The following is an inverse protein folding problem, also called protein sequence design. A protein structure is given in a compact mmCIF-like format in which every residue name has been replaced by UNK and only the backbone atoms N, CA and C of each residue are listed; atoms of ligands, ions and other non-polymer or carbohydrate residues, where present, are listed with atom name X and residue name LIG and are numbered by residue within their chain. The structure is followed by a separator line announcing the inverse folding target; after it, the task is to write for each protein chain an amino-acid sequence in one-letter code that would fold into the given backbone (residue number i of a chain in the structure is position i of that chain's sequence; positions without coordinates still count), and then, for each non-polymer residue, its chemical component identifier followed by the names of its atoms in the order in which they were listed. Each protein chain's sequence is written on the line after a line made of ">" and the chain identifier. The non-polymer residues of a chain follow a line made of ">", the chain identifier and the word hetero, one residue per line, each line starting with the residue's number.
data_IF_558210695139
#
_entry.id   IF_558210695139
#
_cell.length_a   1.000
_cell.length_b   1.000
_cell.length_c   1.000
_cell.angle_alpha   90.00
_cell.angle_beta   90.00
_cell.angle_gamma   90.00
#
_symmetry.space_group_name_H-M   'P 1'
#
loop_
_entity.id
_entity.type
_entity.pdbx_description
1 polymer ?
#
# COMPACT_ATOMS: atom_id res chain seq x y z
N UNK A 1 20.15 64.65 50.56
CA UNK A 1 20.94 63.77 50.67
C UNK A 1 20.60 63.26 48.88
N UNK A 2 21.81 62.83 48.01
CA UNK A 2 21.58 63.36 46.99
C UNK A 2 21.25 61.38 46.18
N UNK A 3 20.14 61.68 45.32
CA UNK A 3 19.74 60.83 44.31
C UNK A 3 21.52 60.81 43.14
N UNK A 4 21.75 59.85 42.56
CA UNK A 4 22.25 59.47 41.32
C UNK A 4 21.67 59.20 40.19
N UNK A 5 21.63 59.81 39.23
CA UNK A 5 20.88 59.62 37.95
C UNK A 5 21.52 58.52 37.41
N UNK A 6 20.46 57.59 36.63
CA UNK A 6 20.81 56.67 35.82
C UNK A 6 20.78 57.10 34.56
N UNK A 7 21.85 57.10 33.55
CA UNK A 7 21.90 57.23 31.83
C UNK A 7 21.32 55.83 31.80
N UNK A 8 20.63 56.14 30.31
CA UNK A 8 20.05 55.40 29.52
C UNK A 8 21.19 54.79 28.21
N UNK A 9 21.68 53.56 28.31
CA UNK A 9 22.45 53.17 27.46
C UNK A 9 21.56 52.71 26.44
N UNK A 10 21.83 53.65 25.29
CA UNK A 10 21.22 53.25 23.64
C UNK A 10 21.76 51.71 22.44
N UNK A 11 21.50 50.90 23.26
CA UNK A 11 22.17 49.92 22.27
C UNK A 11 21.65 50.02 21.10
N UNK A 12 22.06 50.78 19.95
CA UNK A 12 21.54 50.41 18.56
C UNK A 12 21.92 48.67 17.83
N UNK A 13 20.88 47.83 18.52
CA UNK A 13 20.62 47.04 17.79
C UNK A 13 20.64 46.79 15.99
N UNK A 14 21.07 46.88 15.34
CA UNK A 14 20.97 46.76 14.13
C UNK A 14 20.67 45.14 13.62
N UNK A 15 19.04 44.98 13.52
CA UNK A 15 18.50 43.96 12.65
C UNK A 15 18.76 43.80 11.44
N UNK A 16 19.61 43.04 11.50
CA UNK A 16 19.70 42.63 9.61
C UNK A 16 18.73 41.06 9.78
N UNK A 17 17.48 41.65 8.92
CA UNK A 17 16.61 40.94 8.34
C UNK A 17 17.46 40.51 7.09
N UNK A 18 17.83 39.54 7.63
CA UNK A 18 17.75 38.08 6.37
C UNK A 18 16.39 37.83 5.88
N UNK A 19 15.72 38.67 4.93
CA UNK A 19 15.11 37.96 4.20
C UNK A 19 15.25 36.44 3.38
N UNK A 20 14.97 35.44 4.29
CA UNK A 20 15.59 34.35 3.93
C UNK A 20 14.40 34.24 3.18
N UNK A 21 14.50 34.20 1.41
CA UNK A 21 13.10 33.83 0.97
C UNK A 21 13.20 32.32 0.31
N UNK A 22 12.46 31.67 1.53
CA UNK A 22 12.03 30.70 1.06
C UNK A 22 11.13 30.62 -0.12
N UNK A 23 11.52 30.46 -1.06
CA UNK A 23 11.33 30.09 -2.13
C UNK A 23 10.42 28.64 -1.82
N UNK A 24 8.96 28.46 -1.32
CA UNK A 24 8.36 27.41 -1.21
C UNK A 24 8.04 27.20 -2.52
N UNK A 25 8.94 26.05 -3.55
CA UNK A 25 8.82 24.98 -4.13
C UNK A 25 7.44 24.29 -3.81
N UNK A 26 6.56 24.96 -4.28
CA UNK A 26 5.47 24.24 -4.43
C UNK A 26 5.38 23.11 -5.22
N UNK A 27 6.09 21.75 -4.80
CA UNK A 27 5.70 20.66 -5.52
C UNK A 27 4.46 20.75 -6.19
N UNK A 28 4.35 21.50 -7.63
CA UNK A 28 2.82 21.30 -8.09
C UNK A 28 2.44 19.80 -8.01
N UNK A 29 1.46 19.26 -7.37
CA UNK A 29 0.76 17.93 -7.58
C UNK A 29 0.65 17.98 -8.91
N UNK A 30 1.03 16.68 -9.04
CA UNK A 30 1.83 16.38 -10.77
C UNK A 30 -0.10 16.87 -11.92
N UNK A 31 0.67 17.92 -12.20
CA UNK A 31 -0.38 18.49 -13.07
C UNK A 31 -1.28 18.09 -13.88
N UNK A 32 -2.51 17.08 -13.68
CA UNK A 32 -3.72 16.60 -14.44
C UNK A 32 -2.74 17.58 -16.07
N UNK A 33 -2.21 16.32 -16.85
CA UNK A 33 -2.19 16.85 -18.49
C UNK A 33 -3.34 17.57 -18.91
N UNK A 34 -3.42 18.93 -18.71
CA UNK A 34 -4.49 19.95 -19.37
C UNK A 34 -3.82 20.06 -20.81
N UNK A 35 -4.66 19.72 -21.84
CA UNK A 35 -4.13 19.86 -22.90
C UNK A 35 -4.11 19.09 -24.22
N UNK A 36 -4.32 19.58 -25.20
CA UNK A 36 -4.39 18.34 -26.63
C UNK A 36 -3.12 17.48 -26.81
N UNK A 37 -3.17 16.32 -26.82
CA UNK A 37 -2.32 15.16 -27.44
C UNK A 37 -2.56 14.77 -28.15
N UNK A 38 -1.91 14.38 -29.64
CA UNK A 38 -1.68 13.88 -30.56
C UNK A 38 -1.79 12.61 -30.82
N UNK A 39 -2.94 12.17 -30.61
CA UNK A 39 -3.09 10.60 -30.95
C UNK A 39 -3.04 10.25 -32.28
N UNK A 40 -2.12 8.91 -32.39
CA UNK A 40 -1.98 7.81 -33.63
C UNK A 40 -2.53 6.91 -33.36
N UNK A 41 -3.84 6.40 -34.31
CA UNK A 41 -4.21 5.22 -34.52
C UNK A 41 -3.12 4.09 -35.54
N UNK A 42 -3.79 2.90 -34.99
CA UNK A 42 -2.93 2.00 -35.59
C UNK A 42 -2.63 1.60 -37.58
N UNK A 43 -3.39 2.73 -38.35
CA UNK A 43 -2.95 3.09 -39.60
C UNK A 43 -2.19 4.09 -39.33
N UNK A 44 -1.41 4.84 -38.68
CA UNK A 44 -1.02 5.74 -38.79
C UNK A 44 -1.78 7.43 -39.59
N UNK A 45 -3.07 7.56 -38.52
CA UNK A 45 -3.33 8.69 -38.79
C UNK A 45 -3.29 9.20 -37.61
N UNK A 46 -2.72 10.49 -37.36
CA UNK A 46 -2.74 11.26 -36.26
C UNK A 46 -4.01 12.56 -36.39
N UNK A 47 -4.42 12.59 -35.15
CA UNK A 47 -4.86 13.89 -34.58
C UNK A 47 -5.14 14.48 -33.20
N UNK A 48 -4.68 15.75 -33.23
CA UNK A 48 -5.43 16.39 -31.62
C UNK A 48 -6.18 16.22 -31.12
N UNK A 49 -6.67 15.81 -29.99
CA UNK A 49 -7.43 15.92 -28.93
C UNK A 49 -7.57 15.39 -27.77
N UNK A 50 -8.25 15.74 -26.87
CA UNK A 50 -8.16 15.73 -24.92
C UNK A 50 -8.77 13.98 -24.66
N UNK A 51 -8.49 13.70 -24.08
CA UNK A 51 -8.61 12.69 -23.13
C UNK A 51 -10.51 13.03 -22.36
N UNK A 52 -11.55 12.67 -22.50
CA UNK A 52 -12.85 12.87 -22.33
C UNK A 52 -13.29 11.70 -20.81
N UNK A 53 -13.30 10.23 -21.39
CA UNK A 53 -13.46 9.28 -20.37
C UNK A 53 -12.97 7.96 -21.62
N UNK A 54 -13.10 6.85 -20.84
CA UNK A 54 -13.03 5.58 -21.35
C UNK A 54 -14.47 4.78 -20.65
N UNK A 55 -15.45 4.12 -21.50
CA UNK A 55 -15.95 3.09 -21.34
C UNK A 55 -15.96 1.68 -21.49
N UNK A 56 -15.98 0.91 -21.29
CA UNK A 56 -15.32 -0.30 -21.58
C UNK A 56 -13.66 -0.22 -22.33
N UNK A 57 -13.97 -0.38 -23.37
CA UNK A 57 -13.00 -0.43 -24.33
C UNK A 57 -13.30 0.56 -25.12
N UNK A 58 -13.51 1.60 -25.03
CA UNK A 58 -14.25 2.80 -26.21
C UNK A 58 -13.51 3.92 -25.39
N UNK A 59 -12.71 4.29 -25.78
CA UNK A 59 -12.13 5.82 -25.48
C UNK A 59 -13.19 6.98 -26.30
N UNK A 60 -13.49 7.98 -25.46
CA UNK A 60 -13.72 9.04 -26.14
C UNK A 60 -13.00 10.48 -26.08
N UNK A 61 -12.57 10.96 -27.06
CA UNK A 61 -11.75 11.63 -26.68
C UNK A 61 -12.80 13.49 -27.73
N UNK A 62 -12.15 14.28 -27.39
CA UNK A 62 -12.44 15.41 -27.88
C UNK A 62 -11.48 16.13 -28.73
N UNK A 63 -11.77 16.82 -30.28
CA UNK A 63 -10.55 17.33 -31.28
C UNK A 63 -10.67 18.34 -30.60
N UNK A 64 -9.80 19.57 -31.04
CA UNK A 64 -9.25 20.61 -31.16
C UNK A 64 -10.17 21.27 -31.71
N UNK A 65 -10.93 20.66 -32.62
CA UNK A 65 -12.29 21.67 -33.15
C UNK A 65 -13.70 21.57 -32.46
N UNK A 66 -13.38 21.21 -31.83
CA UNK A 66 -14.81 20.70 -30.42
C UNK A 66 -15.44 19.56 -30.96
N UNK A 67 -14.88 18.82 -32.18
CA UNK A 67 -15.84 17.75 -31.98
C UNK A 67 -15.60 16.42 -31.43
N UNK A 68 -16.01 15.72 -30.95
CA UNK A 68 -16.20 14.42 -30.24
C UNK A 68 -15.14 13.00 -31.18
N UNK A 69 -14.64 12.12 -30.99
CA UNK A 69 -14.32 11.33 -31.82
C UNK A 69 -14.43 10.36 -30.01
N UNK A 70 -15.07 9.30 -31.17
CA UNK A 70 -14.98 7.94 -30.18
C UNK A 70 -14.96 6.45 -30.81
N UNK A 71 -13.43 5.89 -30.25
CA UNK A 71 -12.77 4.81 -31.10
C UNK A 71 -12.61 3.71 -29.89
N UNK A 72 -12.52 2.72 -30.20
CA UNK A 72 -11.63 1.16 -29.77
C UNK A 72 -10.60 1.79 -28.95
N UNK A 73 -10.32 1.23 -28.01
CA UNK A 73 -9.04 1.62 -27.29
C UNK A 73 -7.82 1.50 -27.62
N UNK A 74 -7.85 -0.21 -28.40
CA UNK A 74 -6.94 -1.02 -29.21
C UNK A 74 -7.20 -0.32 -30.87
N UNK A 75 -7.45 0.49 -31.05
CA UNK A 75 -7.72 1.33 -32.82
C UNK A 75 -6.19 2.40 -32.45
N UNK A 76 -5.66 2.51 -31.23
CA UNK A 76 -4.67 3.69 -31.02
C UNK A 76 -3.13 2.53 -31.17
N UNK A 77 -2.32 3.38 -31.10
CA UNK A 77 -1.38 2.77 -31.09
C UNK A 77 -0.74 2.51 -29.66
N UNK A 78 0.30 1.79 -28.47
CA UNK A 78 0.14 1.22 -27.42
C UNK A 78 0.54 2.51 -26.16
N UNK A 79 1.61 3.31 -26.92
CA UNK A 79 1.84 4.84 -26.25
C UNK A 79 0.74 5.60 -25.90
N UNK A 80 -0.58 5.86 -27.00
CA UNK A 80 -1.67 6.17 -26.85
C UNK A 80 -2.33 5.73 -25.64
N UNK A 81 -2.55 4.25 -25.73
CA UNK A 81 -3.72 3.60 -25.06
C UNK A 81 -3.14 3.98 -23.91
N UNK A 82 -2.27 3.78 -23.26
CA UNK A 82 -1.23 3.61 -22.12
C UNK A 82 -1.66 5.64 -21.44
N UNK A 83 -1.07 6.18 -22.39
CA UNK A 83 -2.00 8.27 -22.07
C UNK A 83 -3.10 7.76 -21.84
N UNK A 84 -3.81 7.34 -22.40
CA UNK A 84 -5.61 7.62 -22.25
C UNK A 84 -5.90 7.05 -21.00
N UNK A 85 -5.24 5.92 -20.64
CA UNK A 85 -5.36 5.05 -19.20
C UNK A 85 -5.20 6.24 -17.97
N UNK A 86 -3.94 6.05 -18.27
CA UNK A 86 -3.09 7.31 -17.05
C UNK A 86 -3.54 8.50 -16.98
N UNK A 87 -4.10 9.33 -18.01
CA UNK A 87 -4.95 10.35 -17.83
C UNK A 87 -6.06 10.49 -17.20
N UNK A 88 -6.97 9.62 -17.59
CA UNK A 88 -8.02 9.05 -16.51
C UNK A 88 -7.74 9.00 -15.31
N UNK A 89 -7.02 8.12 -14.80
CA UNK A 89 -6.45 7.64 -13.75
C UNK A 89 -6.01 9.16 -12.74
N UNK A 90 -5.29 9.83 -13.22
CA UNK A 90 -4.93 11.09 -12.95
C UNK A 90 -6.12 12.05 -12.63
N UNK A 91 -6.93 12.30 -13.75
CA UNK A 91 -8.16 12.59 -13.57
C UNK A 91 -8.92 12.80 -12.68
N UNK A 92 -9.35 11.52 -12.16
CA UNK A 92 -10.51 10.71 -11.27
C UNK A 92 -9.05 10.69 -9.70
N UNK A 93 -8.27 10.71 -9.58
CA UNK A 93 -7.11 10.92 -8.12
C UNK A 93 -7.50 12.38 -8.09
N UNK A 94 -7.24 13.28 -9.04
CA UNK A 94 -7.22 15.02 -8.96
C UNK A 94 -8.67 15.30 -8.15
N UNK A 95 -9.66 14.74 -8.35
CA UNK A 95 -11.01 14.77 -7.67
C UNK A 95 -11.36 14.34 -6.74
N UNK A 96 -10.38 13.56 -6.02
CA UNK A 96 -10.46 12.23 -4.66
C UNK A 96 -11.37 11.58 -5.23
N UNK A 97 -11.12 11.21 -5.98
CA UNK A 97 -12.22 9.88 -6.34
C UNK A 97 -11.49 8.25 -6.28
N UNK A 98 -11.27 7.40 -5.67
CA UNK A 98 -11.00 6.52 -5.72
C UNK A 98 -10.54 5.52 -6.87
N UNK A 99 -9.42 5.00 -7.49
CA UNK A 99 -9.34 3.85 -8.45
C UNK A 99 -10.29 2.74 -7.77
N UNK A 100 -9.49 2.26 -6.55
CA UNK A 100 -10.29 0.96 -6.46
C UNK A 100 -10.89 1.16 -4.57
N UNK A 101 -11.78 0.46 -4.70
CA UNK A 101 -11.81 0.11 -3.00
C UNK A 101 -11.17 -0.85 -2.68
N UNK A 102 -10.33 -0.09 -1.61
CA UNK A 102 -9.71 -1.68 -1.10
C UNK A 102 -9.93 -2.00 0.37
N UNK A 103 -9.53 -3.09 0.33
CA UNK A 103 -10.55 -3.64 2.47
C UNK A 103 -9.11 -4.80 2.33
N UNK A 104 -8.71 -4.87 3.53
CA UNK A 104 -7.96 -6.35 3.88
C UNK A 104 -8.53 -6.93 5.15
N UNK A 105 -8.74 -8.30 5.38
CA UNK A 105 -9.40 -8.98 6.26
C UNK A 105 -8.32 -9.66 6.66
N UNK A 106 -7.83 -9.61 8.05
CA UNK A 106 -7.05 -10.96 8.57
C UNK A 106 -7.75 -12.67 8.69
N UNK A 107 -7.01 -13.73 8.19
CA UNK A 107 -7.48 -14.81 8.39
C UNK A 107 -6.65 -15.39 9.10
N UNK A 108 -7.42 -16.81 10.15
CA UNK A 108 -6.44 -17.40 10.66
C UNK A 108 -6.80 -18.66 10.09
N UNK A 109 -5.53 -19.65 9.82
CA UNK A 109 -5.42 -20.97 9.59
C UNK A 109 -4.51 -22.01 10.27
N UNK A 110 -4.92 -23.20 10.46
CA UNK A 110 -3.55 -24.05 10.86
C UNK A 110 -3.35 -24.17 12.05
N UNK A 111 -4.21 -24.10 13.12
CA UNK A 111 -4.23 -23.82 14.70
C UNK A 111 -3.81 -24.77 15.51
N UNK A 112 -3.12 -24.60 15.77
CA UNK A 112 -2.40 -25.91 16.58
C UNK A 112 -2.27 -25.64 18.02
N UNK A 113 -1.92 -26.67 19.49
CA UNK A 113 -1.89 -25.97 20.70
C UNK A 113 -1.45 -27.22 21.33
N UNK A 114 0.23 -26.87 22.51
CA UNK A 114 0.65 -27.69 22.99
C UNK A 114 1.10 -27.35 24.13
N UNK A 115 0.30 -27.91 24.94
CA UNK A 115 0.67 -27.80 26.74
C UNK A 115 1.92 -27.75 27.05
N UNK A 116 2.46 -27.08 27.81
CA UNK A 116 3.75 -27.22 28.40
C UNK A 116 3.90 -27.24 29.97
N UNK A 117 4.98 -26.97 30.65
CA UNK A 117 5.02 -27.91 31.75
C UNK A 117 4.06 -26.05 32.83
N UNK A 118 4.99 -24.99 32.04
CA UNK A 118 4.89 -23.98 32.33
C UNK A 118 3.49 -23.02 32.13
N UNK A 119 3.00 -23.85 31.32
CA UNK A 119 1.86 -22.99 30.32
C UNK A 119 0.87 -23.44 29.43
N UNK A 120 0.38 -22.72 28.29
CA UNK A 120 -0.38 -23.50 26.60
C UNK A 120 0.64 -22.65 25.72
N UNK A 121 1.18 -23.37 24.69
CA UNK A 121 1.90 -22.47 23.48
C UNK A 121 0.59 -22.76 22.18
N UNK A 122 0.22 -21.44 21.71
CA UNK A 122 -0.49 -21.75 20.57
C UNK A 122 0.27 -21.35 19.29
N UNK A 123 0.08 -21.84 18.42
CA UNK A 123 0.91 -21.66 17.29
C UNK A 123 -0.60 -21.69 15.93
N UNK A 124 -0.59 -20.37 14.82
CA UNK A 124 -1.71 -20.63 13.80
C UNK A 124 -0.63 -20.15 12.48
N UNK A 125 -1.59 -20.09 11.64
CA UNK A 125 -0.70 -19.06 10.51
C UNK A 125 -1.59 -17.93 10.04
N UNK A 126 -1.13 -16.40 10.09
CA UNK A 126 -2.15 -15.82 9.65
C UNK A 126 -1.81 -14.79 8.38
N UNK A 127 -2.77 -14.81 7.52
CA UNK A 127 -2.59 -13.95 6.45
C UNK A 127 -3.52 -12.86 6.31
N UNK A 128 -3.37 -11.65 5.23
CA UNK A 128 -4.22 -11.00 4.56
C UNK A 128 -4.98 -11.72 3.51
N UNK A 129 -6.30 -11.78 3.35
CA UNK A 129 -7.01 -11.62 2.20
C UNK A 129 -7.60 -9.73 1.97
N UNK A 130 -6.13 -9.48 0.76
CA UNK A 130 -7.15 -8.28 0.15
C UNK A 130 -8.14 -8.39 -0.85
N UNK A 131 -9.07 -7.58 -0.99
CA UNK A 131 -9.97 -7.49 -1.46
C UNK A 131 -9.57 -5.54 -2.68
N UNK A 132 -9.52 -6.07 -3.85
CA UNK A 132 -9.65 -4.64 -4.85
C UNK A 132 -10.66 -4.69 -5.91
N UNK A 133 -12.35 -4.02 -5.62
CA UNK A 133 -12.67 -3.80 -6.74
C UNK A 133 -12.57 -2.28 -7.43
N UNK A 134 -12.18 -2.78 -8.98
CA UNK A 134 -12.59 -1.54 -9.62
C UNK A 134 -13.71 -0.72 -9.47
N UNK A 135 -13.29 0.77 -9.28
CA UNK A 135 -14.40 1.24 -9.08
C UNK A 135 -14.46 2.40 -10.42
N UNK A 136 -13.94 1.86 -11.73
CA UNK A 136 -14.13 2.59 -12.70
C UNK A 136 -14.91 1.99 -13.77
N UNK A 137 -15.28 2.77 -14.70
CA UNK A 137 -15.78 1.81 -16.03
C UNK A 137 -14.59 1.53 -16.75
N UNK A 138 -13.89 1.66 -16.66
CA UNK A 138 -12.49 1.35 -17.59
C UNK A 138 -12.03 -0.43 -17.07
N UNK A 139 -11.68 -1.30 -17.94
CA UNK A 139 -10.74 -2.29 -17.39
C UNK A 139 -9.28 -1.66 -17.50
N UNK A 140 -8.94 -2.14 -15.90
CA UNK A 140 -7.73 -1.93 -15.80
C UNK A 140 -6.77 -2.99 -16.35
N UNK A 141 -5.40 -3.06 -16.63
CA UNK A 141 -4.74 -4.21 -17.38
C UNK A 141 -2.87 -4.06 -16.24
N UNK A 142 -2.55 -4.95 -16.46
CA UNK A 142 -1.09 -5.37 -16.04
C UNK A 142 -0.76 -4.51 -14.14
N UNK A 143 -1.83 -4.68 -13.81
CA UNK A 143 -1.58 -4.34 -12.39
C UNK A 143 -0.74 -4.86 -11.39
N UNK A 144 0.18 -4.29 -10.80
CA UNK A 144 1.24 -4.25 -9.81
C UNK A 144 0.75 -4.28 -8.50
N UNK A 145 0.66 -5.38 -7.37
CA UNK A 145 0.19 -4.66 -5.85
C UNK A 145 1.53 -5.28 -4.79
N UNK A 146 2.10 -4.04 -4.58
CA UNK A 146 2.56 -4.37 -3.48
C UNK A 146 1.73 -4.34 -2.31
N UNK A 147 2.28 -5.67 -1.20
CA UNK A 147 1.64 -5.47 0.21
C UNK A 147 2.73 -5.09 1.00
N UNK A 148 2.57 -4.94 2.23
CA UNK A 148 3.65 -5.04 3.51
C UNK A 148 2.85 -4.93 4.59
N UNK A 149 2.86 -6.25 5.00
CA UNK A 149 2.86 -6.64 6.55
C UNK A 149 3.16 -6.35 7.75
N UNK A 150 2.44 -5.54 8.65
CA UNK A 150 3.23 -5.29 10.09
C UNK A 150 3.56 -6.20 11.47
N UNK A 151 3.81 -6.81 11.54
CA UNK A 151 3.84 -7.72 13.01
C UNK A 151 4.32 -7.28 13.56
N UNK A 152 3.72 -7.25 15.21
CA UNK A 152 4.52 -6.95 16.59
C UNK A 152 4.25 -8.66 17.13
N UNK A 153 5.93 -8.81 17.53
CA UNK A 153 5.90 -10.29 17.92
C UNK A 153 5.69 -10.20 19.36
N UNK A 154 4.67 -11.37 19.85
CA UNK A 154 4.74 -11.92 21.29
C UNK A 154 4.87 -10.38 22.09
N UNK A 155 4.09 -9.41 21.78
CA UNK A 155 3.34 -8.44 23.07
C UNK A 155 2.51 -8.87 23.75
N UNK A 156 2.47 -8.67 25.09
CA UNK A 156 1.66 -8.12 26.09
C UNK A 156 0.51 -8.02 25.85
N UNK A 157 -0.60 -8.86 26.35
CA UNK A 157 -2.63 -8.68 26.02
C UNK A 157 -2.38 -7.18 26.68
N UNK A 158 -1.70 -6.70 27.36
CA UNK A 158 -2.53 -5.41 28.00
C UNK A 158 -1.15 -4.04 27.35
N UNK A 159 -0.90 -4.25 26.36
CA UNK A 159 -0.16 -3.44 26.12
C UNK A 159 -0.65 -2.83 25.10
N UNK A 160 -0.42 -1.50 25.55
CA UNK A 160 -1.65 -0.16 24.50
C UNK A 160 -0.48 0.64 24.18
N UNK A 161 0.85 0.50 23.90
CA UNK A 161 2.43 1.16 23.54
C UNK A 161 2.48 0.74 22.28
N UNK A 162 2.76 1.61 21.64
CA UNK A 162 2.91 1.85 19.73
C UNK A 162 4.60 1.59 19.62
N UNK A 163 5.79 1.56 20.41
CA UNK A 163 6.81 1.39 20.68
C UNK A 163 7.66 0.10 20.08
N UNK A 164 6.79 -0.76 19.50
CA UNK A 164 7.37 -2.43 19.48
C UNK A 164 8.23 -2.83 17.86
N UNK A 165 8.98 -3.41 18.06
CA UNK A 165 10.18 -3.18 16.88
C UNK A 165 8.71 -4.37 15.77
N UNK A 166 8.51 -3.75 15.02
CA UNK A 166 7.76 -4.65 13.44
C UNK A 166 8.67 -5.07 13.00
N UNK A 167 7.68 -6.39 13.11
CA UNK A 167 8.31 -7.71 11.25
C UNK A 167 7.93 -6.70 10.50
N UNK A 168 7.99 -6.91 9.01
CA UNK A 168 7.67 -6.20 7.95
C UNK A 168 7.94 -7.21 7.34
N UNK A 169 6.68 -7.79 6.69
CA UNK A 169 6.86 -9.05 5.31
C UNK A 169 6.50 -7.72 4.17
N UNK A 170 7.33 -7.60 3.07
CA UNK A 170 6.83 -7.19 1.42
C UNK A 170 6.50 -8.09 0.70
N UNK A 171 5.45 -8.23 0.00
CA UNK A 171 5.20 -8.98 -1.50
C UNK A 171 4.48 -8.28 -2.44
N UNK A 172 4.98 -9.35 -3.24
CA UNK A 172 4.48 -8.24 -4.81
C UNK A 172 3.76 -9.75 -5.42
N UNK A 173 2.45 -8.61 -5.99
CA UNK A 173 1.66 -10.26 -6.60
C UNK A 173 1.31 -9.36 -8.40
N UNK A 174 1.05 -9.89 -9.26
CA UNK A 174 1.12 -9.14 -10.76
C UNK A 174 -0.30 -10.01 -10.86
N UNK A 175 -1.08 -8.95 -11.38
CA UNK A 175 -2.79 -9.09 -11.15
C UNK A 175 -2.46 -9.17 -12.71
N UNK A 176 -3.26 -10.34 -13.26
CA UNK A 176 -4.71 -10.31 -14.63
C UNK A 176 -4.88 -8.90 -14.58
N UNK A 177 -5.91 -8.47 -16.13
CA UNK A 177 -6.97 -7.36 -15.98
C UNK A 177 -8.39 -7.74 -15.20
N UNK A 178 -8.30 -5.89 -14.32
CA UNK A 178 -9.26 -6.22 -13.75
C UNK A 178 -10.19 -5.33 -14.69
N UNK A 179 -11.55 -5.69 -14.98
CA UNK A 179 -13.05 -5.64 -15.89
C UNK A 179 -13.75 -4.34 -15.02
N UNK A 180 -14.28 -3.60 -15.41
CA UNK A 180 -15.32 -2.35 -14.64
C UNK A 180 -15.67 -3.06 -14.41
N UNK A 181 -15.94 -1.98 -12.55
CA UNK A 181 -16.75 -2.52 -11.31
C UNK A 181 -16.35 -4.16 -10.78
N UNK A 182 -15.35 -4.61 -11.50
CA UNK A 182 -15.36 -5.87 -11.53
C UNK A 182 -14.06 -6.06 -9.82
N UNK A 183 -14.29 -7.12 -9.13
CA UNK A 183 -13.55 -7.39 -7.76
C UNK A 183 -12.20 -8.94 -8.27
N UNK A 184 -11.15 -8.66 -7.55
CA UNK A 184 -9.71 -9.23 -7.54
C UNK A 184 -9.88 -9.37 -6.28
N UNK A 185 -9.18 -10.93 -5.74
CA UNK A 185 -9.16 -11.23 -4.21
C UNK A 185 -7.75 -11.76 -4.43
N UNK A 186 -7.06 -11.27 -3.39
CA UNK A 186 -5.53 -11.84 -3.13
C UNK A 186 -5.32 -12.06 -1.76
N UNK A 187 -4.69 -13.54 -1.43
CA UNK A 187 -4.01 -13.90 -0.45
C UNK A 187 -2.53 -13.26 -0.27
N UNK A 188 -2.47 -12.86 1.20
CA UNK A 188 -1.07 -12.64 1.22
C UNK A 188 -0.45 -14.12 1.97
N UNK A 189 0.84 -13.92 1.38
CA UNK A 189 1.97 -15.11 2.14
C UNK A 189 1.34 -15.10 3.54
N UNK A 190 1.02 -16.45 4.01
CA UNK A 190 0.85 -16.74 5.86
C UNK A 190 1.90 -16.60 6.80
N UNK A 191 2.15 -15.83 7.42
CA UNK A 191 2.68 -15.49 8.66
C UNK A 191 2.63 -16.64 9.36
N UNK A 192 3.43 -17.21 10.48
CA UNK A 192 3.41 -18.11 11.15
C UNK A 192 3.09 -16.91 12.57
N UNK A 193 2.52 -17.53 13.72
CA UNK A 193 1.97 -16.65 14.65
C UNK A 193 2.13 -17.63 15.96
N UNK A 194 2.11 -17.29 16.84
CA UNK A 194 2.38 -17.61 18.29
C UNK A 194 1.74 -16.80 19.46
N UNK A 195 1.21 -17.72 20.39
CA UNK A 195 0.57 -17.02 21.79
C UNK A 195 1.18 -17.85 22.69
N UNK A 196 1.50 -17.81 24.01
CA UNK A 196 1.66 -18.31 24.98
C UNK A 196 1.08 -17.61 26.11
N UNK A 197 -0.03 -18.65 27.08
CA UNK A 197 -0.38 -18.27 28.50
C UNK A 197 0.73 -18.96 29.40
N UNK A 198 0.77 -18.47 29.88
CA UNK A 198 0.94 -18.89 31.95
C UNK A 198 0.22 -19.68 32.51
N UNK A 199 0.23 -20.45 32.79
CA UNK A 199 -0.29 -21.05 34.18
C UNK A 199 -0.33 -19.86 35.52
N UNK A 200 0.84 -19.77 35.79
CA UNK A 200 0.94 -18.81 37.05
C UNK A 200 0.64 -17.10 36.66
N UNK A 201 0.37 -17.06 35.89
CA UNK A 201 -0.22 -15.52 35.48
C UNK A 201 0.45 -14.26 34.92
N UNK A 202 1.52 -14.72 35.21
CA UNK A 202 2.87 -13.79 34.44
C UNK A 202 4.13 -14.10 34.17
N UNK A 203 4.49 -13.23 33.15
CA UNK A 203 5.63 -13.08 32.39
C UNK A 203 6.72 -12.40 33.24
N UNK A 204 8.11 -12.63 33.21
CA UNK A 204 8.94 -11.76 34.19
C UNK A 204 9.08 -10.37 33.12
N UNK A 205 8.91 -10.68 31.80
CA UNK A 205 8.61 -9.21 31.33
C UNK A 205 7.67 -8.60 31.09
N UNK A 206 6.31 -8.51 31.70
CA UNK A 206 5.36 -8.29 31.88
C UNK A 206 4.74 -8.98 32.56
N UNK A 207 5.08 -8.57 34.15
CA UNK A 207 4.16 -8.81 34.87
C UNK A 207 2.64 -8.78 35.27
N UNK A 208 2.26 -8.29 34.97
CA UNK A 208 0.82 -8.32 34.83
C UNK A 208 0.15 -8.43 33.67
N UNK A 209 0.86 -9.00 32.91
CA UNK A 209 0.13 -9.93 31.32
C UNK A 209 0.27 -11.67 31.47
N UNK A 210 -1.34 -11.91 31.30
CA UNK A 210 -1.22 -13.55 31.35
C UNK A 210 -1.39 -14.42 30.07
N UNK A 211 -0.76 -13.59 29.05
CA UNK A 211 -1.06 -13.74 27.81
C UNK A 211 0.41 -12.88 26.88
N UNK A 212 1.25 -13.72 26.14
CA UNK A 212 1.63 -12.97 25.33
C UNK A 212 1.33 -13.38 23.92
N UNK A 213 1.05 -12.39 22.75
CA UNK A 213 0.59 -13.17 21.26
C UNK A 213 1.55 -12.27 20.21
N UNK A 214 1.91 -13.28 19.05
CA UNK A 214 2.12 -12.12 18.23
C UNK A 214 0.69 -11.18 17.32
N UNK A 215 0.85 -10.16 17.00
CA UNK A 215 -0.17 -9.66 16.56
C UNK A 215 -0.25 -8.93 15.41
N UNK A 216 -1.13 -9.31 14.12
CA UNK A 216 -0.82 -8.29 12.94
C UNK A 216 -1.29 -6.78 13.16
N UNK A 217 -0.39 -5.49 12.97
CA UNK A 217 -0.93 -4.46 13.36
C UNK A 217 -1.52 -3.85 12.23
N UNK A 218 -1.14 -3.83 11.28
CA UNK A 218 -1.33 -3.61 9.88
C UNK A 218 -1.12 -4.26 8.38
N UNK A 219 -1.87 -3.98 7.32
CA UNK A 219 -1.48 -4.13 6.02
C UNK A 219 -1.30 -3.08 4.96
N UNK A 220 -0.19 -2.57 4.48
CA UNK A 220 -0.03 -1.46 3.68
C UNK A 220 0.44 -1.56 1.80
N UNK A 221 -1.27 -1.43 1.29
CA UNK A 221 -1.04 -1.57 -0.24
C UNK A 221 -0.79 -0.45 -0.98
N UNK A 222 -0.01 -0.73 -2.16
CA UNK A 222 0.05 0.16 -3.14
C UNK A 222 -0.07 -0.53 -4.42
N UNK A 223 -1.26 -0.26 -5.94
CA UNK A 223 -1.33 -0.32 -6.56
C UNK A 223 -0.18 -0.12 -7.80
N UNK A 224 -0.03 -0.44 -8.55
CA UNK A 224 0.91 0.39 -9.55
C UNK A 224 0.22 -0.23 -10.98
N UNK A 225 0.91 0.31 -12.36
CA UNK A 225 0.05 0.16 -13.27
C UNK A 225 1.28 -1.05 -14.07
N UNK A 226 1.30 -1.08 -15.56
CA UNK A 226 2.55 -2.26 -15.93
C UNK A 226 3.48 -1.19 -16.52
N UNK A 227 3.53 0.45 -16.06
CA UNK A 227 4.75 1.64 -16.27
C UNK A 227 5.33 1.79 -14.76
N UNK A 228 5.01 0.95 -13.62
CA UNK A 228 5.30 1.64 -12.33
C UNK A 228 4.92 2.83 -11.51
N UNK A 229 3.40 3.52 -12.63
CA UNK A 229 3.07 4.41 -12.10
C UNK A 229 2.12 4.01 -10.72
N UNK A 230 1.87 4.95 -9.71
CA UNK A 230 1.15 4.52 -8.48
C UNK A 230 -0.08 5.03 -8.80
N UNK A 231 -0.98 3.66 -8.52
CA UNK A 231 -2.61 4.25 -9.43
C UNK A 231 -3.07 4.28 -7.40
N UNK A 232 -2.98 3.86 -6.41
CA UNK A 232 -3.29 3.93 -5.33
C UNK A 232 -2.75 3.35 -4.25
N UNK A 233 -2.76 3.68 -2.92
CA UNK A 233 -2.28 4.02 -2.07
C UNK A 233 -3.25 3.89 -0.63
N UNK A 234 -3.06 2.58 0.12
CA UNK A 234 -4.40 1.98 1.17
C UNK A 234 -3.48 1.14 2.09
N UNK A 235 -3.75 2.13 3.25
CA UNK A 235 -3.62 1.37 4.55
C UNK A 235 -4.35 0.97 5.56
N UNK A 236 -4.20 -0.10 6.26
CA UNK A 236 -5.15 -0.70 7.40
C UNK A 236 -5.24 0.23 8.64
N UNK A 237 -4.49 0.51 8.63
CA UNK A 237 -4.42 1.79 9.85
C UNK A 237 -3.57 3.52 9.67
N UNK A 238 -4.73 4.05 9.74
CA UNK A 238 -4.50 5.64 10.08
C UNK A 238 -3.22 5.74 10.66
N UNK A 239 -2.63 5.27 11.48
CA UNK A 239 -1.43 5.68 12.32
C UNK A 239 -0.59 5.32 11.58
N UNK A 240 -0.24 3.89 10.98
CA UNK A 240 0.70 3.32 10.45
C UNK A 240 0.94 4.43 8.92
N UNK A 241 -0.18 4.89 8.46
CA UNK A 241 0.08 5.82 7.05
C UNK A 241 0.72 6.87 7.21
N UNK A 242 0.44 7.94 8.83
CA UNK A 242 0.96 8.85 9.17
C UNK A 242 2.77 8.69 9.79
N UNK A 243 2.88 8.19 10.19
CA UNK A 243 4.49 7.65 10.75
C UNK A 243 5.44 7.06 9.77
N UNK A 244 4.69 6.15 8.99
CA UNK A 244 5.17 5.38 8.44
C UNK A 244 5.76 5.88 6.83
N UNK A 245 6.92 6.06 6.45
CA UNK A 245 7.36 5.97 4.96
C UNK A 245 7.46 4.71 4.14
N UNK A 246 7.11 4.79 3.02
CA UNK A 246 6.65 3.62 2.27
C UNK A 246 8.18 3.38 1.59
N UNK A 247 9.04 2.32 1.98
CA UNK A 247 10.34 1.68 1.54
C UNK A 247 9.95 0.93 0.42
N UNK A 248 10.73 1.55 -1.06
CA UNK A 248 10.64 0.54 -2.11
C UNK A 248 11.19 -0.49 -2.00
N UNK A 249 12.60 -0.42 -0.93
CA UNK A 249 13.51 -1.49 -0.76
C UNK A 249 13.17 -2.96 0.15
N UNK A 250 12.12 -2.36 0.79
CA UNK A 250 11.07 -3.37 1.70
C UNK A 250 10.82 -4.77 0.68
N UNK A 251 10.63 -4.37 -0.83
CA UNK A 251 9.70 -5.02 -2.02
C UNK A 251 10.76 -6.12 -2.54
N UNK A 252 12.34 -5.52 -2.18
CA UNK A 252 13.71 -6.21 -2.71
C UNK A 252 14.14 -6.88 -1.72
N UNK A 253 13.87 -7.31 -0.58
CA UNK A 253 14.41 -8.07 0.45
C UNK A 253 13.67 -9.49 0.92
N UNK A 254 12.74 -9.42 0.20
CA UNK A 254 11.31 -10.78 0.15
C UNK A 254 12.05 -11.70 -0.99
N UNK A 255 13.21 -12.90 -0.45
CA UNK A 255 13.27 -13.70 -1.07
C UNK A 255 12.09 -14.44 -0.68
N UNK A 256 11.57 -15.27 -2.15
CA UNK A 256 10.72 -16.34 -1.58
C UNK A 256 10.53 -16.82 -0.47
N UNK A 257 10.41 -17.60 0.48
CA UNK A 257 10.43 -19.27 0.77
C UNK A 257 10.49 -19.82 -0.28
N UNK A 258 11.76 -20.75 -0.89
CA UNK A 258 10.90 -21.53 -1.35
C UNK A 258 10.12 -22.48 -0.62
N UNK A 259 9.16 -23.34 -1.29
CA UNK A 259 7.81 -24.12 -0.82
C UNK A 259 9.47 -25.16 0.15
N UNK A 260 8.93 -25.39 1.37
CA UNK A 260 9.92 -26.50 1.80
C UNK A 260 9.06 -27.60 1.24
N UNK A 261 9.74 -28.79 0.43
CA UNK A 261 9.39 -30.01 -0.41
C UNK A 261 8.30 -30.48 1.32
N UNK A 262 7.51 -31.12 0.98
CA UNK A 262 7.41 -32.08 1.86
C UNK A 262 7.27 -33.23 1.31
N UNK A 263 8.48 -33.61 1.83
CA UNK A 263 9.14 -34.80 1.84
C UNK A 263 8.37 -36.21 2.88
N UNK A 264 6.89 -35.92 2.61
CA UNK A 264 6.37 -36.71 3.13
C UNK A 264 6.73 -38.02 2.78
N UNK A 265 7.50 -38.54 3.20
CA UNK A 265 7.68 -40.67 2.82
C UNK A 265 6.34 -41.27 3.88
N UNK A 266 5.60 -41.93 3.15
CA UNK A 266 4.52 -42.61 3.38
C UNK A 266 4.81 -43.75 4.17
N UNK A 267 4.12 -44.04 5.51
CA UNK A 267 5.10 -45.30 6.22
C UNK A 267 4.47 -46.35 5.47
N UNK A 268 5.70 -47.47 4.67
CA UNK A 268 5.58 -48.43 4.57
C UNK A 268 4.68 -49.38 5.61
N UNK A 269 3.40 -49.97 5.30
CA UNK A 269 2.88 -50.95 6.37
C UNK A 269 3.94 -52.48 6.31
N UNK A 270 4.50 -52.70 7.15
CA UNK A 270 5.12 -53.66 7.61
C UNK A 270 4.02 -54.45 7.53
N UNK A 271 4.52 -55.78 7.01
CA UNK A 271 4.13 -57.05 6.82
C UNK A 271 4.23 -57.69 7.80
N UNK A 272 3.59 -58.22 8.67
CA UNK A 272 3.83 -59.31 9.78
C UNK A 272 3.98 -60.43 9.26
N UNK A 273 4.66 -61.53 9.75
CA UNK A 273 4.83 -62.79 9.76
C UNK A 273 4.50 -63.40 11.42
#
# INVERSE_FOLDING_TARGET
>A
MAKPLARPFCLFIRACVFLAAFRAIAQAAPGVPQGLHTFTDVQGNSAPAEVISLVGDTANLQRADGKDWSAPLASFVPADQIFIVETLIQQRLARNNPVFSISAIPVRANENSRPMATGVVQTWSEFYKITLKNDTSMKLANLRVRAVVFKAPLVPDISSGYNLALDLRAQTYTLDDIADRATKIIATDPLDMRSIQSRNGYFPAAPTAHAMADRLVAIWVRVYDGNNFLVQEWCSSAEVLKQGKWDDTWAKGGGSPTPAASTGAAPTPGRGR
#
